data_IF_256888524280
#
_entry.id   IF_256888524280
#
_cell.length_a   1.000
_cell.length_b   1.000
_cell.length_c   1.000
_cell.angle_alpha   90.00
_cell.angle_beta   90.00
_cell.angle_gamma   90.00
#
_symmetry.space_group_name_H-M   'P 1'
#
loop_
_entity.id
_entity.type
_entity.pdbx_description
1 polymer ?
#
# COMPACT_ATOMS: atom_id res chain seq x y z
N UNK A 1 -30.37 -13.94 -46.51
CA UNK A 1 -28.71 -13.88 -46.06
C UNK A 1 -28.74 -12.71 -45.49
N UNK A 2 -28.56 -12.95 -44.11
CA UNK A 2 -28.22 -11.65 -43.05
C UNK A 2 -26.70 -12.23 -42.94
N UNK A 3 -26.36 -11.53 -42.81
CA UNK A 3 -24.48 -11.51 -42.64
C UNK A 3 -23.88 -10.75 -41.48
N UNK A 4 -23.98 -11.96 -40.51
CA UNK A 4 -23.58 -11.23 -38.66
C UNK A 4 -22.32 -10.54 -38.88
N UNK A 5 -21.53 -9.57 -38.42
CA UNK A 5 -20.47 -8.97 -38.51
C UNK A 5 -20.65 -8.57 -36.50
N UNK A 6 -19.96 -10.16 -36.73
CA UNK A 6 -18.92 -10.37 -35.22
C UNK A 6 -17.87 -8.93 -34.86
N UNK A 7 -18.43 -7.84 -34.20
CA UNK A 7 -17.74 -6.85 -33.40
C UNK A 7 -16.86 -7.63 -32.65
N UNK A 8 -15.32 -7.86 -33.07
CA UNK A 8 -14.36 -8.38 -31.76
C UNK A 8 -14.20 -7.10 -30.61
N UNK A 9 -14.83 -7.28 -29.17
CA UNK A 9 -14.26 -6.53 -28.67
C UNK A 9 -12.88 -7.27 -27.88
N UNK A 10 -12.20 -6.26 -28.41
CA UNK A 10 -10.85 -5.61 -28.10
C UNK A 10 -11.00 -5.33 -26.15
N UNK A 11 -10.85 -6.41 -25.59
CA UNK A 11 -10.39 -5.77 -24.70
C UNK A 11 -8.64 -5.47 -24.24
N UNK A 12 -9.02 -4.09 -23.89
CA UNK A 12 -7.74 -3.02 -23.61
C UNK A 12 -7.20 -3.64 -22.33
N UNK A 13 -5.64 -4.47 -22.35
CA UNK A 13 -5.36 -4.12 -21.18
C UNK A 13 -5.38 -3.31 -19.83
N UNK A 14 -6.40 -3.07 -18.85
CA UNK A 14 -6.66 -2.61 -17.69
C UNK A 14 -5.73 -1.44 -17.61
N UNK A 15 -6.06 -0.01 -17.96
CA UNK A 15 -5.07 1.12 -17.43
C UNK A 15 -5.27 1.21 -16.13
N UNK A 16 -3.61 1.19 -15.36
CA UNK A 16 -3.09 1.73 -14.50
C UNK A 16 -3.63 2.69 -14.48
N UNK A 17 -3.98 3.09 -12.92
CA UNK A 17 -4.52 4.62 -12.54
C UNK A 17 -3.69 5.51 -13.11
N UNK A 18 -4.00 6.55 -13.67
CA UNK A 18 -2.94 7.55 -14.15
C UNK A 18 -3.01 8.60 -13.04
N UNK A 19 -1.31 8.24 -12.49
CA UNK A 19 -1.23 9.45 -11.00
C UNK A 19 -0.16 9.26 -10.56
N UNK A 20 0.49 8.13 -10.07
CA UNK A 20 0.89 8.02 -8.76
C UNK A 20 2.59 7.80 -9.58
N UNK A 21 3.65 8.37 -8.97
CA UNK A 21 5.27 7.96 -8.92
C UNK A 21 5.76 7.69 -7.36
N UNK A 22 6.26 6.79 -7.55
CA UNK A 22 7.32 6.29 -6.45
C UNK A 22 8.22 7.57 -6.21
N UNK A 23 8.89 8.51 -5.21
CA UNK A 23 10.03 9.34 -5.02
C UNK A 23 10.65 8.38 -4.14
N UNK A 24 12.27 8.72 -4.90
CA UNK A 24 13.29 7.62 -3.89
C UNK A 24 14.22 9.14 -3.55
N UNK A 25 14.42 8.98 -2.34
CA UNK A 25 16.52 10.03 -1.67
C UNK A 25 17.36 9.46 -2.82
N UNK A 26 18.14 10.30 -2.94
CA UNK A 26 19.31 10.16 -3.24
C UNK A 26 20.04 9.06 -3.07
N UNK A 27 19.84 8.37 -1.80
CA UNK A 27 20.21 6.79 -1.32
C UNK A 27 19.35 5.88 -1.71
N UNK A 28 18.51 6.03 -2.79
CA UNK A 28 17.39 5.45 -3.12
C UNK A 28 16.07 4.75 -2.43
N UNK A 29 16.39 5.37 -1.01
CA UNK A 29 15.10 5.31 -0.02
C UNK A 29 13.80 5.46 -0.30
N UNK A 30 12.55 4.55 -0.47
CA UNK A 30 11.31 5.10 -0.68
C UNK A 30 10.91 6.31 0.19
N UNK A 31 10.68 7.19 -0.24
CA UNK A 31 10.44 8.97 0.81
C UNK A 31 8.57 9.30 0.47
N UNK A 32 7.94 9.39 -0.87
CA UNK A 32 6.87 9.28 -0.85
C UNK A 32 5.91 8.85 -1.99
N UNK A 33 4.62 8.68 -2.07
CA UNK A 33 4.14 8.79 -3.59
C UNK A 33 3.58 10.05 -3.60
N UNK A 34 3.58 10.61 -4.76
CA UNK A 34 3.51 11.66 -5.00
C UNK A 34 2.49 11.21 -6.83
N UNK A 35 2.11 12.37 -7.01
CA UNK A 35 1.40 12.65 -8.35
C UNK A 35 2.08 12.81 -9.47
N UNK A 36 1.99 12.09 -10.88
CA UNK A 36 2.76 12.27 -12.09
C UNK A 36 3.12 13.69 -12.56
N UNK A 37 2.18 14.56 -12.22
CA UNK A 37 2.19 15.99 -12.75
C UNK A 37 3.46 16.40 -11.35
N UNK A 38 3.35 16.64 -10.36
CA UNK A 38 4.31 16.77 -9.32
C UNK A 38 5.50 16.63 -9.66
N UNK A 39 5.82 15.22 -10.22
CA UNK A 39 7.05 14.57 -9.98
C UNK A 39 7.59 14.67 -11.64
N UNK A 40 6.93 15.04 -12.55
CA UNK A 40 7.17 15.59 -13.79
C UNK A 40 7.76 16.84 -13.67
N UNK A 41 7.55 17.97 -12.54
CA UNK A 41 7.62 19.26 -12.49
C UNK A 41 9.20 19.35 -12.01
N UNK A 42 9.34 18.20 -10.72
CA UNK A 42 10.30 17.50 -10.67
C UNK A 42 11.98 17.36 -11.58
N UNK A 43 11.13 16.92 -12.20
CA UNK A 43 12.38 16.26 -13.12
C UNK A 43 12.77 17.50 -13.98
N UNK A 44 11.54 18.15 -15.05
CA UNK A 44 12.09 19.25 -15.83
C UNK A 44 12.38 20.43 -14.36
N UNK A 45 12.77 20.55 -13.65
CA UNK A 45 13.55 21.32 -12.58
C UNK A 45 14.83 21.10 -12.64
N UNK A 46 14.81 19.80 -12.40
CA UNK A 46 16.84 19.21 -12.12
C UNK A 46 16.90 19.03 -11.10
N UNK A 47 15.40 19.21 -10.22
CA UNK A 47 14.99 18.50 -8.48
C UNK A 47 15.74 17.27 -8.62
N UNK A 48 15.05 16.24 -9.70
CA UNK A 48 14.62 14.54 -9.50
C UNK A 48 15.58 14.13 -11.26
N UNK A 49 15.40 12.82 -10.71
CA UNK A 49 15.77 12.04 -12.31
C UNK A 49 14.90 11.10 -12.43
N UNK A 50 14.42 10.68 -13.24
CA UNK A 50 13.23 9.57 -13.64
C UNK A 50 14.62 8.19 -13.87
N UNK A 51 13.87 7.49 -13.28
CA UNK A 51 14.36 5.75 -13.30
C UNK A 51 13.56 4.89 -13.97
N UNK A 52 12.27 5.08 -14.02
CA UNK A 52 11.57 4.24 -13.98
C UNK A 52 10.34 5.17 -15.38
N UNK A 53 9.66 4.54 -16.47
CA UNK A 53 9.01 5.29 -16.97
C UNK A 53 7.98 4.20 -17.63
N UNK A 54 6.41 4.93 -17.72
CA UNK A 54 5.62 4.56 -18.00
C UNK A 54 5.34 4.00 -19.98
N UNK A 55 5.28 2.41 -19.60
CA UNK A 55 5.04 2.16 -21.27
C UNK A 55 4.66 2.67 -22.35
N UNK A 56 5.25 2.81 -23.34
CA UNK A 56 4.19 3.59 -24.32
C UNK A 56 3.46 4.78 -24.56
N UNK A 57 4.12 5.53 -22.93
CA UNK A 57 3.35 6.89 -22.28
C UNK A 57 4.58 7.94 -22.28
N UNK A 58 4.16 8.94 -23.94
CA UNK A 58 5.05 9.88 -23.51
C UNK A 58 4.60 11.18 -23.08
N UNK A 59 4.85 12.52 -22.20
CA UNK A 59 4.45 13.88 -22.03
C UNK A 59 4.50 14.49 -23.24
N UNK A 60 5.89 14.14 -23.89
CA UNK A 60 6.26 15.05 -25.69
C UNK A 60 6.92 13.87 -25.69
N UNK A 61 7.60 13.95 -27.09
CA UNK A 61 8.26 13.21 -27.61
C UNK A 61 10.13 13.52 -26.82
N UNK A 62 10.63 12.33 -26.93
CA UNK A 62 11.72 12.03 -25.94
C UNK A 62 11.45 12.22 -24.43
N UNK A 63 10.34 12.69 -23.95
CA UNK A 63 9.86 12.84 -22.10
C UNK A 63 8.68 11.36 -21.99
N UNK A 64 9.27 10.26 -21.23
CA UNK A 64 8.67 9.18 -20.74
C UNK A 64 7.67 9.84 -19.60
N UNK A 65 7.06 9.58 -19.29
CA UNK A 65 5.52 9.58 -18.13
C UNK A 65 6.31 8.73 -17.21
N UNK A 66 7.01 9.47 -15.91
CA UNK A 66 8.16 8.73 -15.09
C UNK A 66 7.20 8.21 -14.09
N UNK A 67 7.39 6.80 -13.63
CA UNK A 67 6.90 6.19 -12.43
C UNK A 67 7.30 6.17 -11.23
N UNK A 68 8.72 6.15 -11.21
CA UNK A 68 9.73 6.27 -10.83
C UNK A 68 10.84 7.30 -10.70
N UNK A 69 10.80 8.18 -9.28
CA UNK A 69 11.61 9.40 -9.71
C UNK A 69 12.74 9.00 -8.33
N UNK A 70 14.19 9.84 -8.96
CA UNK A 70 14.96 9.54 -7.49
C UNK A 70 15.27 11.07 -7.51
N UNK A 71 15.37 11.64 -6.16
CA UNK A 71 16.27 12.75 -5.85
C UNK A 71 17.61 13.27 -5.97
N UNK A 72 17.92 14.30 -6.64
CA UNK A 72 19.56 14.51 -6.93
C UNK A 72 20.12 14.79 -5.98
N UNK A 73 19.46 15.34 -4.94
CA UNK A 73 19.87 15.89 -3.32
C UNK A 73 19.38 15.31 -2.25
N UNK A 74 20.21 14.62 -1.54
CA UNK A 74 19.63 14.06 -0.28
C UNK A 74 18.90 14.87 0.72
N UNK A 75 17.56 14.45 1.01
CA UNK A 75 16.72 14.97 1.85
C UNK A 75 16.41 14.37 3.13
N UNK A 76 16.38 14.65 4.63
CA UNK A 76 16.24 14.15 5.35
C UNK A 76 14.67 14.10 5.60
N UNK A 77 13.68 13.53 5.80
CA UNK A 77 13.06 13.76 5.81
C UNK A 77 12.34 13.41 7.35
N UNK A 78 11.50 14.11 8.37
CA UNK A 78 11.29 13.19 9.45
C UNK A 78 10.39 12.51 9.81
N UNK A 79 10.60 11.36 10.33
CA UNK A 79 9.70 10.22 10.54
C UNK A 79 7.75 10.77 11.02
N UNK A 80 7.29 10.52 9.94
CA UNK A 80 6.01 10.43 10.44
C UNK A 80 5.54 9.04 10.60
N UNK A 81 4.78 9.07 11.79
CA UNK A 81 4.20 7.57 11.89
C UNK A 81 3.10 7.34 11.19
N UNK A 82 2.52 6.60 10.46
CA UNK A 82 1.80 5.92 9.90
C UNK A 82 0.36 5.72 11.23
N UNK A 83 -0.50 7.13 10.61
CA UNK A 83 -1.65 7.08 11.56
C UNK A 83 -2.85 5.70 11.66
N UNK A 84 -3.03 5.16 12.92
CA UNK A 84 -3.64 4.42 12.84
C UNK A 84 -5.52 4.46 12.52
N UNK A 85 -5.72 4.05 11.55
CA UNK A 85 -7.14 4.15 10.96
C UNK A 85 -7.69 2.47 10.29
N UNK A 86 -8.65 2.77 10.42
CA UNK A 86 -9.79 1.34 9.89
C UNK A 86 -9.16 1.02 8.40
N UNK A 87 -8.84 1.83 7.44
CA UNK A 87 -8.53 1.58 6.13
C UNK A 87 -6.91 1.01 6.17
N UNK A 88 -6.24 1.93 7.42
CA UNK A 88 -4.51 1.24 7.38
C UNK A 88 -4.76 0.07 7.99
N UNK A 89 -5.47 -0.27 8.73
CA UNK A 89 -5.43 -1.59 9.40
C UNK A 89 -5.66 -2.52 8.53
N UNK A 90 -7.33 -2.37 7.89
CA UNK A 90 -7.58 -3.49 6.47
C UNK A 90 -5.92 -3.62 5.10
N UNK A 91 -5.78 -2.56 4.73
CA UNK A 91 -4.57 -3.06 4.08
C UNK A 91 -3.35 -3.38 4.63
N UNK A 92 -2.98 -3.37 5.68
CA UNK A 92 -1.58 -3.97 7.07
C UNK A 92 -2.46 -5.44 6.20
N UNK A 93 -3.52 -5.71 6.87
CA UNK A 93 -4.07 -7.52 7.04
C UNK A 93 -4.89 -7.92 5.62
N UNK A 94 -4.23 -7.57 4.64
CA UNK A 94 -4.53 -7.74 3.09
C UNK A 94 -5.89 -7.91 3.04
N UNK A 95 -6.92 -6.91 3.82
CA UNK A 95 -8.17 -7.33 3.87
C UNK A 95 -9.03 -8.71 3.86
N UNK A 96 -8.20 -9.64 4.74
CA UNK A 96 -8.71 -10.54 5.51
C UNK A 96 -8.75 -10.64 6.79
N UNK A 97 -9.75 -11.36 7.24
CA UNK A 97 -9.93 -11.97 8.46
C UNK A 97 -8.54 -12.17 9.36
N UNK A 98 -8.34 -12.05 10.32
CA UNK A 98 -6.70 -12.86 10.90
C UNK A 98 -6.98 -13.67 11.54
N UNK A 99 -8.42 -14.00 11.73
CA UNK A 99 -9.00 -15.12 12.65
C UNK A 99 -9.02 -16.55 11.63
N UNK A 100 -9.75 -16.44 10.44
CA UNK A 100 -10.42 -17.38 9.70
C UNK A 100 -9.95 -16.97 8.05
N UNK A 101 -8.98 -15.94 8.16
CA UNK A 101 -8.84 -15.69 6.38
C UNK A 101 -9.78 -15.15 5.51
N UNK A 102 -11.08 -15.02 5.42
CA UNK A 102 -11.98 -14.94 4.79
C UNK A 102 -11.67 -13.11 4.67
N UNK A 103 -11.98 -13.11 3.19
CA UNK A 103 -12.29 -11.80 2.85
C UNK A 103 -13.72 -11.31 2.50
N UNK A 104 -14.61 -11.34 3.89
CA UNK A 104 -15.76 -10.93 3.81
C UNK A 104 -16.02 -9.48 3.83
N UNK A 105 -16.96 -9.21 2.87
CA UNK A 105 -17.16 -7.39 2.99
C UNK A 105 -17.93 -6.84 4.03
N UNK A 106 -18.28 -7.41 5.04
CA UNK A 106 -17.93 -7.30 6.18
C UNK A 106 -17.10 -7.13 7.18
N UNK A 107 -15.91 -6.67 6.99
CA UNK A 107 -15.00 -6.57 8.06
C UNK A 107 -15.10 -5.44 9.13
N UNK A 108 -14.30 -5.78 10.22
CA UNK A 108 -14.18 -5.07 11.43
C UNK A 108 -12.85 -4.81 11.91
N UNK A 109 -12.67 -3.32 12.72
CA UNK A 109 -11.55 -3.78 13.85
C UNK A 109 -11.63 -4.39 14.86
N UNK A 110 -11.15 -5.52 15.56
CA UNK A 110 -11.14 -6.24 16.52
C UNK A 110 -9.98 -5.96 17.59
N UNK A 111 -10.29 -5.56 18.37
CA UNK A 111 -8.90 -5.50 19.69
C UNK A 111 -8.72 -6.94 20.19
N UNK A 112 -7.28 -7.16 19.51
CA UNK A 112 -6.75 -8.84 20.04
C UNK A 112 -6.98 -8.88 21.91
N UNK A 113 -5.89 -8.13 22.53
CA UNK A 113 -6.25 -7.30 23.90
C UNK A 113 -7.70 -7.00 23.96
N UNK A 114 -9.06 -7.06 24.35
CA UNK A 114 -9.91 -6.41 24.53
C UNK A 114 -9.92 -5.11 25.27
N UNK A 115 -10.49 -3.85 24.91
CA UNK A 115 -10.38 -2.81 25.81
C UNK A 115 -11.01 -2.17 27.22
N UNK A 116 -12.04 -3.36 27.38
CA UNK A 116 -12.48 -3.54 28.66
C UNK A 116 -11.40 -3.91 29.61
N UNK A 117 -10.45 -5.16 29.41
CA UNK A 117 -9.88 -5.55 30.04
C UNK A 117 -7.94 -4.82 29.69
N UNK A 118 -8.42 -3.38 29.54
CA UNK A 118 -6.96 -2.44 29.41
C UNK A 118 -6.17 -2.88 28.15
N UNK A 119 -6.63 -3.15 27.12
CA UNK A 119 -6.12 -3.32 25.28
C UNK A 119 -5.85 -1.94 24.84
N UNK A 120 -4.90 -1.39 24.66
CA UNK A 120 -4.83 -0.56 24.21
C UNK A 120 -5.27 -0.32 22.54
N UNK A 121 -5.77 0.87 21.88
CA UNK A 121 -6.13 1.38 20.41
C UNK A 121 -4.66 1.71 19.64
N UNK A 122 -3.78 0.29 19.75
CA UNK A 122 -2.31 0.63 19.35
C UNK A 122 -2.46 -0.62 18.08
N UNK A 123 -0.91 0.03 16.82
CA UNK A 123 -0.84 -1.37 15.80
C UNK A 123 -0.56 -2.87 16.52
N UNK A 124 -0.35 -2.79 17.51
CA UNK A 124 -0.04 -4.04 17.94
C UNK A 124 -1.09 -4.88 18.82
N UNK A 125 -1.99 -4.44 18.86
CA UNK A 125 -3.48 -4.82 19.58
C UNK A 125 -4.36 -4.36 18.98
N UNK A 126 -4.62 -4.36 17.59
CA UNK A 126 -5.75 -4.07 16.37
C UNK A 126 -5.54 -5.08 15.38
N UNK A 127 -6.69 -5.46 14.76
CA UNK A 127 -6.49 -6.62 13.59
C UNK A 127 -7.90 -6.48 12.73
N UNK A 128 -7.51 -6.93 12.08
CA UNK A 128 -8.84 -6.91 10.84
C UNK A 128 -9.74 -8.44 11.25
N UNK A 129 -11.03 -8.68 11.57
CA UNK A 129 -12.21 -9.33 11.89
C UNK A 129 -12.95 -9.51 11.10
N UNK A 130 -13.68 -10.69 10.44
CA UNK A 130 -14.88 -10.11 9.87
C UNK A 130 -15.79 -10.71 10.66
N UNK A 131 -17.04 -9.89 10.85
CA UNK A 131 -17.91 -9.57 11.97
C UNK A 131 -18.20 -10.62 12.75
N UNK A 132 -18.64 -12.10 11.53
CA UNK A 132 -19.05 -13.35 12.40
C UNK A 132 -17.43 -13.69 13.68
N UNK A 133 -16.28 -13.29 13.32
CA UNK A 133 -15.16 -13.69 14.18
C UNK A 133 -14.98 -12.90 15.22
N UNK A 134 -15.52 -11.63 14.95
CA UNK A 134 -15.15 -10.27 16.22
C UNK A 134 -16.95 -10.73 17.16
N UNK A 135 -17.94 -10.94 16.98
CA UNK A 135 -19.16 -11.12 17.62
C UNK A 135 -18.62 -12.68 18.52
N UNK A 136 -18.32 -13.82 17.68
CA UNK A 136 -17.81 -14.75 18.59
C UNK A 136 -16.35 -14.60 19.28
N UNK A 137 -15.75 -13.77 19.32
CA UNK A 137 -14.59 -13.75 19.73
C UNK A 137 -15.03 -12.84 21.46
N UNK A 138 -15.68 -12.43 21.30
CA UNK A 138 -16.25 -10.93 22.28
C UNK A 138 -15.14 -10.42 22.56
N UNK A 139 -15.49 -10.25 24.45
CA UNK A 139 -14.47 -9.70 25.12
C UNK A 139 -13.75 -11.24 25.72
N UNK A 140 -12.87 -11.75 24.62
CA UNK A 140 -12.79 -12.73 25.30
C UNK A 140 -11.12 -12.56 24.32
N UNK A 141 -9.57 -13.07 24.99
CA UNK A 141 -8.52 -13.01 24.02
C UNK A 141 -8.48 -14.00 23.47
N UNK A 142 -7.58 -14.18 21.98
CA UNK A 142 -7.54 -15.47 20.98
C UNK A 142 -7.29 -16.66 21.62
N UNK A 143 -6.91 -16.70 22.73
CA UNK A 143 -6.66 -17.91 23.51
C UNK A 143 -7.95 -18.68 24.22
N UNK A 144 -8.05 -17.85 24.73
CA UNK A 144 -9.84 -18.29 25.63
C UNK A 144 -10.71 -18.36 24.80
N UNK A 145 -10.57 -17.53 23.10
CA UNK A 145 -11.36 -17.81 22.16
C UNK A 145 -11.35 -19.49 21.54
N UNK A 146 -9.84 -19.76 21.54
CA UNK A 146 -9.44 -20.70 20.72
C UNK A 146 -9.32 -20.67 19.15
N UNK A 147 -9.15 -19.04 19.09
CA UNK A 147 -9.35 -18.53 17.64
C UNK A 147 -8.04 -17.84 17.74
N UNK A 148 -6.29 -18.56 16.59
CA UNK A 148 -5.26 -18.03 17.00
C UNK A 148 -5.63 -17.50 15.83
N UNK A 149 -4.59 -16.37 15.44
CA UNK A 149 -4.06 -14.90 14.68
C UNK A 149 -2.88 -15.62 13.66
N UNK A 150 -3.84 -15.58 12.34
CA UNK A 150 -2.73 -16.03 11.01
C UNK A 150 -1.38 -15.12 11.19
N UNK A 151 -1.45 -14.20 11.50
CA UNK A 151 -0.58 -13.26 11.93
C UNK A 151 -0.11 -12.43 13.49
N UNK A 152 0.55 -12.22 13.70
CA UNK A 152 0.76 -10.99 14.78
C UNK A 152 0.55 -9.53 14.34
N UNK A 153 -0.26 -9.07 15.18
CA UNK A 153 -0.35 -7.33 14.61
C UNK A 153 0.61 -6.71 14.98
N UNK A 154 1.51 -5.70 14.10
CA UNK A 154 2.48 -5.22 14.29
C UNK A 154 2.34 -3.75 13.58
N UNK A 155 3.23 -3.18 13.96
CA UNK A 155 3.29 -1.64 12.97
C UNK A 155 3.55 -1.50 11.25
N UNK A 156 3.62 -0.68 10.71
CA UNK A 156 3.65 -1.10 9.46
C UNK A 156 5.42 -0.05 9.44
N UNK A 157 6.34 -0.41 8.76
CA UNK A 157 7.75 0.39 9.13
C UNK A 157 7.51 1.40 8.31
N UNK A 158 7.04 1.84 7.37
CA UNK A 158 7.39 3.12 6.95
C UNK A 158 5.97 3.30 6.14
N UNK A 159 5.78 5.11 5.85
CA UNK A 159 4.50 5.29 5.62
C UNK A 159 4.28 5.10 3.91
N UNK A 160 5.62 5.59 3.72
CA UNK A 160 5.89 5.52 2.38
C UNK A 160 6.00 4.59 1.77
N UNK A 161 6.78 3.68 2.19
CA UNK A 161 6.97 1.94 1.81
C UNK A 161 4.89 0.82 2.03
N UNK A 162 4.39 1.67 3.03
CA UNK A 162 2.55 1.08 2.89
C UNK A 162 2.15 1.32 2.02
N UNK A 163 2.09 2.97 1.53
CA UNK A 163 1.30 3.44 0.39
C UNK A 163 1.87 2.88 -0.91
N UNK A 164 3.13 2.25 -1.31
CA UNK A 164 3.51 1.93 -2.14
C UNK A 164 2.71 0.43 -2.48
N UNK A 165 3.29 -0.45 -1.24
CA UNK A 165 2.45 -1.59 -1.43
C UNK A 165 1.21 -1.40 -1.78
N UNK A 166 0.16 -0.69 -1.13
CA UNK A 166 -0.85 -0.25 -1.03
C UNK A 166 -1.45 -0.09 -2.67
N UNK A 167 -0.27 -0.03 -3.06
CA UNK A 167 -0.87 0.65 -4.58
C UNK A 167 -0.75 -0.21 -5.48
N UNK A 168 0.83 -0.85 -5.00
CA UNK A 168 0.74 -2.45 -5.96
C UNK A 168 -0.15 -3.16 -5.96
N UNK A 169 -0.64 -3.74 -4.68
CA UNK A 169 -1.71 -4.25 -4.36
C UNK A 169 -2.80 -4.46 -5.34
N UNK A 170 -3.11 -3.07 -5.59
CA UNK A 170 -4.26 -2.58 -6.31
C UNK A 170 -4.18 -2.37 -7.84
N UNK A 171 -2.85 -3.34 -8.00
CA UNK A 171 -2.42 -3.88 -9.76
C UNK A 171 -2.10 -2.52 -10.37
N UNK A 172 -1.78 -1.50 -9.85
CA UNK A 172 -0.68 -0.47 -10.68
C UNK A 172 1.10 -0.89 -9.80
N UNK A 173 2.07 -0.43 -10.93
CA UNK A 173 3.17 -0.07 -10.58
C UNK A 173 4.11 -1.28 -9.82
N UNK A 174 3.91 -2.49 -10.76
CA UNK A 174 4.84 -3.71 -10.59
C UNK A 174 6.39 -3.49 -9.87
N UNK A 175 6.62 -2.33 -11.13
CA UNK A 175 8.20 -1.82 -11.19
C UNK A 175 8.61 -1.51 -9.92
N UNK A 176 7.33 -1.21 -8.55
CA UNK A 176 8.45 -0.35 -7.65
C UNK A 176 8.54 -1.42 -6.85
N UNK A 177 8.64 -2.47 -6.97
CA UNK A 177 8.60 -3.79 -6.33
C UNK A 177 10.28 -3.52 -5.76
N UNK A 178 11.00 -3.58 -6.80
CA UNK A 178 12.50 -3.30 -6.20
C UNK A 178 13.29 -2.41 -5.59
N UNK A 179 12.12 -1.58 -5.41
CA UNK A 179 12.32 -0.57 -4.66
C UNK A 179 11.88 -0.54 -2.94
N UNK A 180 11.10 -1.17 -3.44
CA UNK A 180 9.72 -1.44 -1.77
C UNK A 180 9.98 -2.91 -0.82
N UNK A 181 10.49 -4.02 -1.64
CA UNK A 181 10.12 -5.45 -1.62
C UNK A 181 12.04 -5.44 -0.45
N UNK A 182 12.14 -5.70 0.47
CA UNK A 182 13.03 -6.11 1.49
C UNK A 182 13.73 -5.25 2.10
N UNK A 183 12.94 -4.04 1.78
CA UNK A 183 13.37 -3.00 2.36
C UNK A 183 12.83 -3.05 4.15
N UNK A 184 14.11 -3.12 5.20
CA UNK A 184 13.81 -3.39 6.34
C UNK A 184 14.37 -1.83 6.86
N UNK A 185 13.48 -0.71 7.75
CA UNK A 185 14.08 0.40 8.28
C UNK A 185 15.18 0.16 9.10
N UNK A 186 16.16 1.04 8.93
CA UNK A 186 17.32 1.18 9.43
C UNK A 186 17.14 1.28 11.23
N UNK A 187 17.59 0.72 12.03
CA UNK A 187 17.44 0.53 12.97
C UNK A 187 17.22 2.48 14.08
N UNK A 188 16.83 2.95 13.93
CA UNK A 188 17.19 4.45 14.97
C UNK A 188 17.99 4.43 15.90
N UNK A 189 19.16 5.04 15.41
CA UNK A 189 20.12 4.75 16.69
C UNK A 189 20.13 6.13 17.35
#
# INVERSE_FOLDING_TARGET
MHRNYGVAQCSSPGSAPMGSVLVLNASYEPLNVTSWRRATVMVLKGKAEGLEHSPGRQLRPGLGLPTVIRLRQFVRVPFRPLPLTRRNVFHRDAHRCQYCGSSSERLSIDHVLPRSRGGSHSWDNVTTACLRCNVHKGNRTPKEASMPLHSAPRRPVSGAIFEAQRQMANGGHREWAKYVDGWEEPLAS
#
